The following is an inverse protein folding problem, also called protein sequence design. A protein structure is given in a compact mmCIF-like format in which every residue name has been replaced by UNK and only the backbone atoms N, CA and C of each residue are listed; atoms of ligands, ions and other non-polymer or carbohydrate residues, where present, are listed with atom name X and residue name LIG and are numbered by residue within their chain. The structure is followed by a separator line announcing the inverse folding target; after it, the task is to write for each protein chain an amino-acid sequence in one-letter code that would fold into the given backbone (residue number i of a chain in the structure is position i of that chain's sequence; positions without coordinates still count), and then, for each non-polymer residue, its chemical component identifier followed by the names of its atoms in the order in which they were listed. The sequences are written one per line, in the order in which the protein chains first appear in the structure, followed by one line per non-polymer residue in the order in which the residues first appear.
data_IF_654441438861
#
_entry.id   IF_654441438861
#
_cell.length_a   1.000
_cell.length_b   1.000
_cell.length_c   1.000
_cell.angle_alpha   90.00
_cell.angle_beta   90.00
_cell.angle_gamma   90.00
#
_symmetry.space_group_name_H-M   'P 1'
#
loop_
_entity.id
_entity.type
_entity.pdbx_description
1 polymer ?
#
# COMPACT_ATOMS: atom_id res chain seq x y z
N UNK A 1 24.61 -5.42 -22.66
CA UNK A 1 23.62 -4.43 -21.85
C UNK A 1 22.52 -5.20 -21.29
N UNK A 2 22.63 -4.88 -19.86
CA UNK A 2 21.99 -4.92 -18.78
C UNK A 2 19.93 -5.27 -18.87
N UNK A 3 19.67 -6.31 -18.26
CA UNK A 3 18.14 -6.17 -18.58
C UNK A 3 17.26 -5.32 -17.61
N UNK A 4 17.61 -3.79 -17.32
CA UNK A 4 17.07 -3.14 -16.70
C UNK A 4 15.37 -2.82 -16.92
N UNK A 5 15.25 -3.24 -18.01
CA UNK A 5 13.89 -2.91 -18.87
C UNK A 5 12.50 -3.94 -17.30
N UNK A 6 13.00 -5.45 -17.15
CA UNK A 6 12.36 -6.07 -16.47
C UNK A 6 12.23 -5.63 -14.90
N UNK A 7 13.50 -4.82 -14.33
CA UNK A 7 13.28 -4.33 -13.45
C UNK A 7 12.24 -2.92 -13.15
N UNK A 8 12.41 -2.13 -14.22
CA UNK A 8 11.92 -0.93 -13.81
C UNK A 8 10.17 -1.66 -14.33
N UNK A 9 9.78 -2.53 -14.92
CA UNK A 9 8.35 -2.76 -15.09
C UNK A 9 7.96 -3.70 -14.20
N UNK A 10 9.01 -3.96 -13.16
CA UNK A 10 8.55 -5.09 -11.69
C UNK A 10 8.13 -3.61 -11.10
N UNK A 11 8.86 -2.77 -10.64
CA UNK A 11 8.65 -1.34 -9.85
C UNK A 11 7.46 -1.15 -10.26
N UNK A 12 7.47 -0.14 -11.49
CA UNK A 12 5.97 -0.09 -12.42
C UNK A 12 5.01 -0.76 -11.65
N UNK A 13 4.84 -1.70 -11.78
CA UNK A 13 3.72 -2.60 -11.49
C UNK A 13 3.35 -2.22 -9.94
N UNK A 14 4.63 -2.59 -9.57
CA UNK A 14 4.22 -2.32 -7.56
C UNK A 14 3.61 -0.90 -7.29
N UNK A 15 4.40 -0.04 -7.90
CA UNK A 15 3.85 1.55 -7.33
C UNK A 15 2.27 1.27 -8.34
N UNK A 16 2.35 1.38 -9.32
CA UNK A 16 0.91 0.89 -9.86
C UNK A 16 -0.15 0.08 -9.50
N UNK A 17 0.27 -0.62 -8.48
CA UNK A 17 -0.73 -1.46 -7.63
C UNK A 17 -1.34 -0.55 -6.66
N UNK A 18 -0.01 0.09 -5.91
CA UNK A 18 -0.16 0.78 -4.57
C UNK A 18 -0.94 2.14 -5.20
N UNK A 19 -0.78 2.59 -6.15
CA UNK A 19 -2.17 3.86 -6.51
C UNK A 19 -3.31 3.44 -6.91
N UNK A 20 -3.32 2.09 -7.38
CA UNK A 20 -4.62 1.60 -7.73
C UNK A 20 -5.38 1.46 -6.36
N UNK A 21 -4.39 0.60 -5.56
CA UNK A 21 -5.51 0.49 -4.32
C UNK A 21 -5.53 1.28 -3.44
N UNK A 22 -4.94 2.88 -3.45
CA UNK A 22 -5.14 3.64 -2.55
C UNK A 22 -6.59 4.65 -3.45
N UNK A 23 -6.80 4.76 -4.52
CA UNK A 23 -7.42 4.97 -5.40
C UNK A 23 -8.80 4.55 -4.91
N UNK A 24 -8.90 3.06 -5.40
CA UNK A 24 -10.33 2.21 -5.23
C UNK A 24 -10.76 2.09 -3.55
N UNK A 25 -9.57 2.55 -3.24
CA UNK A 25 -9.89 2.77 -1.44
C UNK A 25 -10.45 3.54 -0.84
N UNK A 26 -9.83 4.60 -1.25
CA UNK A 26 -10.42 6.10 -1.26
C UNK A 26 -12.02 6.72 -2.26
N UNK A 27 -12.20 6.03 -3.13
CA UNK A 27 -13.31 5.98 -3.72
C UNK A 27 -14.06 4.92 -3.19
N UNK A 28 -14.20 3.74 -2.78
CA UNK A 28 -15.09 3.20 -1.87
C UNK A 28 -15.07 3.87 -0.03
N UNK A 29 -14.57 4.53 0.68
CA UNK A 29 -14.47 5.35 1.62
C UNK A 29 -15.35 6.06 1.38
N UNK A 30 -15.10 7.18 0.18
CA UNK A 30 -15.84 8.28 -0.10
C UNK A 30 -17.10 7.88 -0.54
N UNK A 31 -17.68 7.03 -1.20
CA UNK A 31 -18.98 6.97 -2.29
C UNK A 31 -19.88 5.96 -1.59
N UNK A 32 -19.27 4.72 -0.37
CA UNK A 32 -20.08 3.84 0.28
C UNK A 32 -21.14 4.87 1.29
N UNK A 33 -22.50 4.65 0.79
CA UNK A 33 -23.48 5.30 1.81
C UNK A 33 -23.84 5.13 3.28
N UNK A 34 -23.52 3.49 3.87
CA UNK A 34 -23.34 3.40 4.98
C UNK A 34 -22.13 4.00 6.29
N UNK A 35 -21.39 5.19 5.58
CA UNK A 35 -20.28 5.74 5.77
C UNK A 35 -20.67 6.82 6.17
N UNK A 36 -21.73 7.86 5.48
CA UNK A 36 -22.33 8.69 5.53
C UNK A 36 -22.09 9.62 7.09
N UNK A 37 -22.47 8.76 8.54
CA UNK A 37 -21.96 9.53 9.40
C UNK A 37 -20.72 9.45 10.01
N UNK A 38 -19.85 8.28 9.83
CA UNK A 38 -18.58 8.76 9.68
C UNK A 38 -17.77 9.51 8.90
N UNK A 39 -18.33 9.88 7.69
CA UNK A 39 -17.88 11.22 7.38
C UNK A 39 -18.01 12.12 7.55
N UNK A 40 -19.73 12.77 7.91
CA UNK A 40 -20.07 13.83 8.48
C UNK A 40 -19.19 14.48 9.85
N UNK A 41 -18.92 13.24 10.77
CA UNK A 41 -18.23 13.47 11.83
C UNK A 41 -16.61 13.65 11.95
N UNK A 42 -16.18 13.18 10.55
CA UNK A 42 -14.41 13.16 10.99
C UNK A 42 -13.61 14.21 9.52
N UNK A 43 -14.72 14.31 9.04
CA UNK A 43 -14.56 14.95 7.38
C UNK A 43 -13.78 13.75 6.56
N UNK A 44 -12.67 14.21 5.40
CA UNK A 44 -12.08 13.82 4.43
C UNK A 44 -10.86 13.03 5.14
N UNK A 45 -10.11 13.41 6.28
CA UNK A 45 -9.30 12.98 7.04
C UNK A 45 -9.42 10.93 7.92
N UNK A 46 -11.33 10.85 7.34
CA UNK A 46 -11.63 9.79 7.71
C UNK A 46 -11.18 8.93 6.39
N UNK A 47 -11.30 9.34 5.12
CA UNK A 47 -11.47 8.69 4.01
C UNK A 47 -9.99 8.23 3.53
N UNK A 48 -9.08 9.49 3.91
CA UNK A 48 -7.70 9.06 4.32
C UNK A 48 -7.16 7.89 5.33
N UNK A 49 -7.56 8.49 6.45
CA UNK A 49 -6.85 6.96 7.56
C UNK A 49 -7.45 5.60 6.75
N UNK A 50 -8.70 5.62 6.29
CA UNK A 50 -8.83 4.04 5.90
C UNK A 50 -8.47 3.98 4.59
N UNK A 51 -7.66 4.73 3.63
CA UNK A 51 -7.58 4.04 2.35
C UNK A 51 -5.77 4.17 2.70
N UNK A 52 -4.95 4.87 3.71
CA UNK A 52 -4.28 4.41 4.10
C UNK A 52 -3.78 2.90 4.74
N UNK A 53 -4.94 3.10 5.26
CA UNK A 53 -4.51 1.20 6.54
C UNK A 53 -5.02 0.18 5.12
N UNK A 54 -5.95 0.59 4.30
CA UNK A 54 -6.08 -0.37 3.16
C UNK A 54 -5.14 -0.69 2.41
N UNK A 55 -4.11 0.42 1.96
CA UNK A 55 -2.33 0.34 1.50
C UNK A 55 -1.26 -0.73 2.24
N UNK A 56 -1.79 -0.56 3.61
CA UNK A 56 -0.70 -0.66 4.83
C UNK A 56 -1.41 -2.32 4.91
N UNK A 57 -2.47 -2.95 4.65
CA UNK A 57 -2.54 -4.19 4.61
C UNK A 57 -1.98 -5.03 3.57
N UNK A 58 -2.05 -4.17 2.38
CA UNK A 58 -1.18 -4.61 1.27
C UNK A 58 0.26 -4.86 1.44
N UNK A 59 0.98 -3.60 1.81
CA UNK A 59 1.91 -4.02 2.16
C UNK A 59 2.53 -4.83 3.19
N UNK A 60 1.78 -5.20 4.21
CA UNK A 60 2.58 -6.47 4.99
C UNK A 60 2.65 -8.06 4.43
N UNK A 61 1.60 -8.33 3.64
CA UNK A 61 1.88 -9.55 2.78
C UNK A 61 3.43 -9.06 1.85
N UNK A 62 3.48 -8.06 0.94
CA UNK A 62 4.44 -7.43 0.19
C UNK A 62 6.47 -7.16 1.23
N UNK A 63 5.85 -7.34 2.48
CA UNK A 63 6.81 -6.92 2.53
C UNK A 63 7.89 -8.49 3.47
N UNK A 64 7.00 -9.88 3.29
CA UNK A 64 7.12 -11.07 3.76
C UNK A 64 7.54 -11.43 2.57
N UNK A 65 6.53 -11.90 1.79
CA UNK A 65 6.79 -12.54 0.64
C UNK A 65 8.36 -12.39 -0.48
N UNK A 66 9.20 -11.64 -0.50
CA UNK A 66 10.42 -11.61 -0.89
C UNK A 66 11.37 -12.16 -0.08
N UNK A 67 11.35 -11.99 1.14
CA UNK A 67 12.10 -12.72 2.34
C UNK A 67 11.82 -14.15 2.08
N UNK A 68 11.14 -14.84 2.55
CA UNK A 68 10.40 -16.13 1.93
C UNK A 68 11.18 -16.83 1.22
N UNK A 69 12.79 -17.12 1.24
CA UNK A 69 13.60 -17.65 0.28
C UNK A 69 13.51 -19.24 -0.45
N UNK A 70 13.02 -19.87 -0.29
CA UNK A 70 12.10 -21.61 -0.51
C UNK A 70 11.20 -21.29 -1.34
N UNK A 71 10.05 -19.71 -0.85
CA UNK A 71 8.97 -19.62 -1.83
C UNK A 71 9.38 -19.02 -3.49
N UNK A 72 10.29 -17.49 -3.33
CA UNK A 72 11.07 -17.03 -4.17
C UNK A 72 11.89 -17.99 -5.62
N UNK A 73 12.22 -18.79 -4.86
CA UNK A 73 12.69 -20.12 -5.37
C UNK A 73 12.28 -20.72 -6.04
N UNK A 74 11.05 -20.96 -5.79
CA UNK A 74 10.17 -21.80 -6.60
C UNK A 74 9.39 -21.00 -7.54
N UNK A 75 9.06 -19.44 -7.56
CA UNK A 75 8.32 -18.56 -8.30
C UNK A 75 9.51 -18.25 -9.62
N UNK A 76 10.89 -18.30 -9.73
CA UNK A 76 11.73 -18.44 -10.31
C UNK A 76 11.62 -19.48 -11.55
N UNK A 77 11.39 -20.71 -10.91
CA UNK A 77 11.05 -21.83 -11.55
C UNK A 77 9.92 -21.56 -12.83
N UNK A 78 9.30 -20.92 -12.50
CA UNK A 78 7.90 -20.82 -12.93
C UNK A 78 8.11 -19.62 -14.45
N UNK A 79 7.08 -19.61 -15.70
CA UNK A 79 7.42 -19.00 -16.67
C UNK A 79 7.16 -17.06 -16.07
N UNK A 80 6.72 -16.59 -14.89
CA UNK A 80 6.62 -15.79 -14.51
C UNK A 80 8.01 -15.30 -14.51
N UNK A 81 9.38 -15.92 -14.54
CA UNK A 81 10.58 -15.01 -14.11
C UNK A 81 11.09 -14.46 -15.48
N UNK A 82 10.68 -14.73 -16.35
CA UNK A 82 10.78 -14.08 -17.57
C UNK A 82 10.72 -12.61 -17.51
N UNK A 83 9.17 -12.22 -17.06
CA UNK A 83 8.66 -11.00 -17.12
C UNK A 83 8.89 -10.23 -15.73
N UNK A 84 9.19 -10.64 -14.68
CA UNK A 84 9.10 -10.71 -12.80
C UNK A 84 10.36 -10.91 -12.55
N UNK A 85 11.15 -9.69 -12.70
CA UNK A 85 12.48 -10.17 -12.09
C UNK A 85 12.27 -10.01 -10.59
N UNK A 86 12.13 -11.04 -10.25
CA UNK A 86 12.45 -11.81 -8.86
C UNK A 86 13.52 -12.35 -7.83
N UNK A 87 14.65 -11.76 -8.64
CA UNK A 87 16.18 -11.73 -8.38
C UNK A 87 16.55 -10.46 -7.44
N UNK A 88 15.62 -9.24 -7.56
CA UNK A 88 15.56 -8.12 -6.69
C UNK A 88 14.62 -8.12 -5.71
N UNK A 89 14.54 -9.24 -4.75
CA UNK A 89 13.60 -9.27 -3.79
C UNK A 89 13.79 -8.63 -2.77
N UNK A 90 15.03 -8.19 -2.09
CA UNK A 90 15.79 -7.50 -1.55
C UNK A 90 15.32 -6.02 -1.05
N UNK A 91 15.63 -5.44 -2.90
CA UNK A 91 15.40 -4.19 -2.93
C UNK A 91 13.77 -3.88 -2.64
N UNK A 92 12.80 -4.81 -3.12
CA UNK A 92 11.36 -5.09 -3.11
C UNK A 92 11.17 -4.66 -1.59
N UNK A 93 11.72 -5.91 -0.62
CA UNK A 93 11.66 -5.98 0.84
C UNK A 93 11.55 -4.04 1.40
N UNK A 94 13.20 -3.41 1.20
CA UNK A 94 13.22 -2.16 0.98
C UNK A 94 12.39 -1.40 0.76
N UNK A 95 11.84 -1.55 -0.24
CA UNK A 95 10.86 -0.58 -1.04
C UNK A 95 9.41 -0.38 -0.41
N UNK A 96 9.31 -2.12 0.20
CA UNK A 96 8.10 -1.96 0.34
C UNK A 96 8.32 -1.17 2.09
N UNK A 97 9.36 -1.58 2.87
CA UNK A 97 9.77 -0.70 4.18
C UNK A 97 9.22 0.84 4.32
N UNK A 98 9.92 1.39 3.09
CA UNK A 98 9.33 2.54 3.05
C UNK A 98 8.01 2.99 2.69
N UNK A 99 7.69 2.28 1.78
CA UNK A 99 5.87 2.30 1.77
C UNK A 99 5.33 2.41 3.14
N UNK A 100 5.53 1.33 3.65
CA UNK A 100 4.82 1.12 5.43
C UNK A 100 5.26 2.34 6.02
N UNK A 101 6.28 2.70 6.08
CA UNK A 101 6.96 3.95 6.76
C UNK A 101 5.93 4.87 6.70
N UNK A 102 5.89 5.08 5.47
CA UNK A 102 5.04 6.34 4.44
C UNK A 102 3.38 6.20 5.12
N UNK A 103 2.83 4.82 4.81
CA UNK A 103 1.73 4.77 5.14
C UNK A 103 1.25 4.61 6.47
N UNK A 104 2.01 4.33 7.71
CA UNK A 104 1.98 4.72 8.66
C UNK A 104 2.11 5.79 9.44
N UNK A 105 2.89 6.72 9.11
CA UNK A 105 2.44 8.04 9.35
C UNK A 105 1.11 8.84 8.73
N UNK A 106 0.86 8.46 7.55
CA UNK A 106 -0.26 8.95 7.20
C UNK A 106 -1.60 8.60 7.58
N UNK A 107 -1.63 7.25 8.05
CA UNK A 107 -2.34 6.65 8.58
C UNK A 107 -2.74 7.00 10.13
N UNK A 108 -1.48 7.22 10.80
CA UNK A 108 -1.56 7.66 12.39
C UNK A 108 -1.66 9.35 12.51
N UNK A 109 -1.46 10.12 11.63
CA UNK A 109 -1.50 11.18 11.66
C UNK A 109 -3.18 11.80 10.95
N UNK A 110 -3.71 11.15 10.27
CA UNK A 110 -4.81 11.16 10.02
C UNK A 110 -5.74 10.53 11.23
N UNK A 111 -5.66 9.34 11.84
CA UNK A 111 -5.89 9.43 13.31
C UNK A 111 -6.54 10.23 14.33
N UNK A 112 -5.10 10.97 14.35
CA UNK A 112 -4.64 12.13 15.41
C UNK A 112 -5.66 13.97 15.07
N UNK A 113 -5.91 13.78 13.95
CA UNK A 113 -6.71 15.11 13.34
C UNK A 113 -8.11 14.52 13.44
N UNK A 114 -7.90 13.57 13.14
CA UNK A 114 -10.06 13.21 13.57
C UNK A 114 -10.04 13.12 14.84
N UNK A 115 -9.53 12.86 15.97
CA UNK A 115 -9.28 13.32 17.01
C UNK A 115 -9.74 14.34 17.90
N UNK A 116 -8.18 15.16 17.36
CA UNK A 116 -8.69 16.74 17.53
C UNK A 116 -9.48 17.50 16.96
N UNK A 117 -10.48 17.24 15.45
CA UNK A 117 -11.28 17.56 15.52
C UNK A 117 -12.80 17.30 16.46
N UNK A 118 -12.54 16.19 16.68
CA UNK A 118 -13.65 15.99 17.45
C UNK A 118 -13.45 17.12 18.81
N UNK A 119 -12.57 16.93 19.75
CA UNK A 119 -11.91 17.42 21.32
C UNK A 119 -12.42 18.84 20.84
N UNK A 120 -12.48 19.65 19.28
CA UNK A 120 -12.57 20.96 19.26
C UNK A 120 -14.06 21.05 19.01
N UNK A 121 -15.20 20.25 18.48
CA UNK A 121 -16.05 20.56 18.74
C UNK A 121 -17.27 20.40 20.02
N UNK A 122 -16.69 20.08 21.08
CA UNK A 122 -17.36 20.17 22.41
C UNK A 122 -16.79 21.18 22.45
#
# INVERSE_FOLDING_TARGET
MINEGNKQLFFGVYILLHVVAAALASLHYSLKDNLNGARAEYGVTFVIARSAALVLHVDVIYILLPICRNFISILRRTPLSTVIAFDENITLHKATGWSILIGSCVHTGSHIFNLLNIYAKC
#
